data_IF_684204786017
#
_entry.id   IF_684204786017
#
_cell.length_a   1.000
_cell.length_b   1.000
_cell.length_c   1.000
_cell.angle_alpha   90.00
_cell.angle_beta   90.00
_cell.angle_gamma   90.00
#
_symmetry.space_group_name_H-M   'P 1'
#
loop_
_entity.id
_entity.type
_entity.pdbx_description
1 polymer ?
#
# COMPACT_ATOMS: atom_id res chain seq x y z
N UNK A 1 -67.44 -3.17 24.47
CA UNK A 1 -66.47 -3.72 23.73
C UNK A 1 -65.98 -3.11 22.52
N UNK A 2 -64.57 -2.16 22.46
CA UNK A 2 -64.02 -1.81 21.23
C UNK A 2 -62.79 -2.44 20.31
N UNK A 3 -63.03 -3.52 19.69
CA UNK A 3 -61.55 -3.98 19.00
C UNK A 3 -60.90 -3.14 18.10
N UNK A 4 -59.63 -2.89 18.33
CA UNK A 4 -58.73 -2.18 17.81
C UNK A 4 -57.81 -2.91 17.25
N UNK A 5 -57.98 -2.55 15.79
CA UNK A 5 -56.95 -3.47 15.01
C UNK A 5 -55.67 -2.70 14.92
N UNK A 6 -54.70 -3.38 15.47
CA UNK A 6 -53.26 -2.47 14.66
C UNK A 6 -52.41 -2.95 13.49
N UNK A 7 -52.68 -2.30 12.62
CA UNK A 7 -52.22 -2.77 11.01
C UNK A 7 -50.32 -2.52 11.66
N UNK A 8 -49.64 -3.16 11.42
CA UNK A 8 -48.18 -3.37 11.68
C UNK A 8 -47.83 -3.39 10.27
N UNK A 9 -47.08 -2.24 9.65
CA UNK A 9 -46.39 -2.15 8.21
C UNK A 9 -44.79 -2.57 8.59
N UNK A 10 -44.70 -4.00 7.74
CA UNK A 10 -43.46 -4.23 7.68
C UNK A 10 -43.00 -3.40 6.31
N UNK A 11 -41.74 -2.40 7.02
CA UNK A 11 -40.77 -2.06 6.21
C UNK A 11 -39.95 -2.96 5.38
N UNK A 12 -40.04 -3.39 4.36
CA UNK A 12 -39.07 -4.31 3.88
C UNK A 12 -37.62 -3.20 3.29
N UNK A 13 -36.64 -2.78 4.32
CA UNK A 13 -35.88 -2.42 4.03
C UNK A 13 -34.87 -3.56 2.66
N UNK A 14 -34.90 -2.80 1.58
CA UNK A 14 -34.36 -2.91 0.21
C UNK A 14 -32.31 -2.23 0.70
N UNK A 15 -32.20 -3.67 0.92
CA UNK A 15 -30.68 -3.75 0.76
C UNK A 15 -29.82 -3.23 -0.38
N UNK A 16 -29.78 -2.41 -0.91
CA UNK A 16 -29.40 -1.93 -2.22
C UNK A 16 -27.89 -2.41 -2.21
N UNK A 17 -27.64 -3.05 -2.76
CA UNK A 17 -26.23 -4.13 -3.30
C UNK A 17 -25.46 -2.97 -3.93
N UNK A 18 -24.83 -2.07 -3.86
CA UNK A 18 -24.11 -0.90 -4.06
C UNK A 18 -22.91 -1.48 -5.59
N UNK A 19 -23.13 -2.33 -6.50
CA UNK A 19 -22.42 -2.58 -7.14
C UNK A 19 -21.38 -1.46 -7.56
N UNK A 20 -20.52 -1.32 -6.88
CA UNK A 20 -19.48 -0.68 -7.58
C UNK A 20 -18.78 -1.28 -7.77
N UNK A 21 -18.43 -1.23 -9.56
CA UNK A 21 -17.09 -1.78 -10.26
C UNK A 21 -16.14 -1.60 -9.33
N UNK A 22 -15.37 -3.36 -9.01
CA UNK A 22 -14.22 -3.27 -8.52
C UNK A 22 -13.44 -2.93 -9.31
N UNK A 23 -12.38 -2.31 -9.36
CA UNK A 23 -11.52 -1.39 -9.68
C UNK A 23 -10.78 -2.76 -10.01
N UNK A 24 -9.47 -3.70 -10.98
CA UNK A 24 -8.29 -4.19 -11.15
C UNK A 24 -7.37 -4.12 -10.47
N UNK A 25 -6.60 -4.97 -9.63
CA UNK A 25 -5.87 -5.00 -8.75
C UNK A 25 -3.84 -4.71 -9.65
N UNK A 26 -3.97 -3.73 -9.08
CA UNK A 26 -2.22 -3.23 -9.46
C UNK A 26 -1.19 -4.29 -9.17
N UNK A 27 -0.36 -4.91 -9.88
CA UNK A 27 0.39 -5.95 -9.79
C UNK A 27 1.96 -5.24 -8.99
N UNK A 28 1.98 -5.67 -7.55
CA UNK A 28 3.44 -5.43 -7.32
C UNK A 28 4.56 -6.34 -7.44
N UNK A 29 5.47 -6.35 -8.16
CA UNK A 29 6.52 -7.03 -8.45
C UNK A 29 7.45 -7.06 -6.89
N UNK A 30 7.77 -8.21 -6.34
CA UNK A 30 8.40 -7.56 -4.92
C UNK A 30 9.68 -8.80 -5.90
N UNK A 31 10.89 -7.99 -5.25
CA UNK A 31 12.14 -9.01 -4.76
C UNK A 31 12.93 -8.66 -3.59
N UNK A 32 13.28 -9.24 -2.78
CA UNK A 32 13.55 -9.43 -1.75
C UNK A 32 15.74 -9.80 -1.91
N UNK A 33 16.10 -9.55 -0.97
CA UNK A 33 18.03 -9.76 -1.01
C UNK A 33 17.74 -11.26 -0.32
N UNK A 34 17.24 -11.15 1.13
CA UNK A 34 16.73 -12.28 1.10
C UNK A 34 15.38 -12.82 2.08
N UNK A 35 14.38 -13.80 1.98
CA UNK A 35 13.41 -13.37 2.18
C UNK A 35 12.68 -12.80 3.34
N UNK A 36 11.52 -12.52 4.07
CA UNK A 36 11.58 -11.75 5.09
C UNK A 36 10.58 -13.07 5.75
N UNK A 37 10.37 -12.98 7.31
CA UNK A 37 9.67 -14.05 7.97
C UNK A 37 8.50 -13.41 7.57
N UNK A 38 7.55 -14.65 7.28
CA UNK A 38 5.84 -14.19 7.23
C UNK A 38 4.76 -13.12 7.86
N UNK A 39 5.64 -12.90 9.19
CA UNK A 39 4.99 -12.28 10.38
C UNK A 39 4.94 -10.80 9.53
N UNK A 40 6.28 -9.84 8.88
CA UNK A 40 7.02 -8.96 8.46
C UNK A 40 6.24 -8.54 7.37
N UNK A 41 6.10 -9.62 5.90
CA UNK A 41 5.92 -9.61 5.04
C UNK A 41 4.08 -9.38 4.96
N UNK A 42 3.19 -10.16 5.77
CA UNK A 42 2.23 -10.06 6.32
C UNK A 42 1.34 -8.49 6.55
N UNK A 43 2.07 -7.93 7.75
CA UNK A 43 2.15 -6.97 8.25
C UNK A 43 2.50 -6.18 7.55
N UNK A 44 3.76 -5.59 6.78
CA UNK A 44 3.81 -4.81 5.42
C UNK A 44 2.91 -4.39 4.31
N UNK A 45 2.24 -5.78 4.08
CA UNK A 45 1.18 -5.96 2.96
C UNK A 45 -0.12 -4.84 3.29
N UNK A 46 -0.48 -5.72 4.80
CA UNK A 46 -1.25 -4.96 5.42
C UNK A 46 -1.45 -3.81 5.56
N UNK A 47 -0.65 -3.15 6.05
CA UNK A 47 -0.06 -1.21 6.48
C UNK A 47 0.07 -1.08 4.67
N UNK A 48 0.00 -1.58 3.75
CA UNK A 48 -0.15 -1.01 2.38
C UNK A 48 -1.04 -0.92 1.71
N UNK A 49 -1.78 -1.81 1.91
CA UNK A 49 -3.28 -2.22 1.91
C UNK A 49 -4.48 -0.90 2.61
N UNK A 50 -4.04 -1.15 3.91
CA UNK A 50 -4.97 -0.15 5.08
C UNK A 50 -4.67 1.30 4.54
N UNK A 51 -3.70 1.50 4.11
CA UNK A 51 -2.97 2.90 3.55
C UNK A 51 -3.72 3.02 2.13
N UNK A 52 -3.80 2.70 1.46
CA UNK A 52 -3.92 2.61 0.10
C UNK A 52 -5.62 2.35 -0.88
N UNK A 53 -6.38 1.78 0.09
CA UNK A 53 -7.84 0.90 -0.36
C UNK A 53 -8.39 2.36 -0.16
N UNK A 54 -8.52 3.67 0.66
CA UNK A 54 -9.43 4.38 0.77
C UNK A 54 -9.32 5.48 -0.55
N UNK A 55 -8.62 5.36 -1.60
CA UNK A 55 -7.86 5.54 -2.79
C UNK A 55 -8.30 4.62 -4.07
N UNK A 56 -9.14 3.68 -3.61
CA UNK A 56 -9.66 2.56 -4.70
C UNK A 56 -8.21 1.64 -5.14
N UNK A 57 -7.18 1.54 -4.80
CA UNK A 57 -6.15 1.32 -4.74
C UNK A 57 -5.92 -0.43 -4.14
N UNK A 58 -5.85 -1.43 -4.77
CA UNK A 58 -5.64 -2.71 -4.34
C UNK A 58 -4.57 -3.30 -5.04
N UNK A 59 -3.94 -3.93 -4.10
CA UNK A 59 -2.13 -4.66 -5.15
C UNK A 59 -2.71 -6.36 -4.99
N UNK A 60 -2.15 -6.87 -6.19
CA UNK A 60 -1.34 -8.29 -6.22
C UNK A 60 -0.40 -8.26 -5.97
N UNK A 61 -0.15 -8.82 -5.08
CA UNK A 61 1.52 -9.42 -4.81
C UNK A 61 2.54 -10.32 -5.64
N UNK A 62 3.35 -10.30 -6.45
CA UNK A 62 4.07 -11.38 -7.02
C UNK A 62 5.66 -11.43 -6.95
N UNK A 63 6.04 -12.39 -6.60
CA UNK A 63 7.73 -12.70 -6.52
C UNK A 63 8.02 -12.14 -8.12
N UNK A 64 9.29 -11.34 -8.28
CA UNK A 64 9.64 -10.86 -9.37
C UNK A 64 10.59 -12.03 -9.97
N UNK A 65 11.38 -13.00 -9.72
CA UNK A 65 12.02 -14.33 -9.77
C UNK A 65 10.76 -15.14 -10.36
N UNK A 66 9.21 -15.47 -10.27
CA UNK A 66 8.73 -16.23 -10.47
C UNK A 66 7.79 -16.14 -11.35
N UNK A 67 8.03 -14.01 -11.72
CA UNK A 67 7.46 -13.72 -13.19
C UNK A 67 7.56 -14.62 -14.40
N UNK A 68 6.87 -15.06 -14.65
CA UNK A 68 7.18 -15.55 -16.48
C UNK A 68 7.13 -14.63 -17.61
N UNK A 69 6.97 -13.69 -17.65
CA UNK A 69 6.07 -12.65 -18.99
C UNK A 69 5.17 -12.42 -19.46
N UNK A 70 4.31 -13.54 -18.64
CA UNK A 70 3.56 -14.03 -19.42
C UNK A 70 2.15 -12.95 -18.69
N UNK A 71 2.27 -12.56 -17.67
CA UNK A 71 1.45 -11.88 -17.15
C UNK A 71 1.18 -10.45 -17.24
N UNK A 72 0.04 -10.11 -18.17
CA UNK A 72 -0.41 -8.93 -18.29
C UNK A 72 -1.13 -8.47 -17.05
N UNK A 73 -1.12 -6.91 -16.57
CA UNK A 73 -1.44 -6.27 -15.92
C UNK A 73 -1.46 -4.45 -15.95
N UNK A 74 -2.75 -3.80 -16.18
CA UNK A 74 -2.94 -2.49 -16.43
C UNK A 74 -2.26 -1.60 -16.06
N UNK A 75 -1.94 -1.67 -14.54
CA UNK A 75 -0.47 -1.16 -13.89
C UNK A 75 0.10 -1.75 -13.30
N UNK A 76 1.47 -1.86 -12.61
CA UNK A 76 2.04 -2.59 -12.20
C UNK A 76 3.33 -1.41 -11.49
N UNK A 77 4.26 -2.43 -10.92
CA UNK A 77 5.30 -1.74 -9.68
C UNK A 77 6.32 -2.37 -9.46
N UNK A 78 7.38 -2.31 -9.64
CA UNK A 78 9.09 -3.50 -9.41
C UNK A 78 9.43 -3.02 -7.97
N UNK A 79 9.28 -3.35 -7.16
CA UNK A 79 10.05 -3.35 -5.49
C UNK A 79 10.81 -3.76 -5.15
N UNK A 80 12.40 -3.21 -4.99
CA UNK A 80 13.32 -4.13 -4.60
C UNK A 80 13.72 -3.53 -2.93
N UNK A 81 13.47 -4.73 -2.18
CA UNK A 81 13.75 -4.52 -0.89
C UNK A 81 15.49 -5.29 -0.50
N UNK A 82 16.15 -4.11 0.05
CA UNK A 82 17.56 -4.20 -0.23
C UNK A 82 18.04 -4.52 1.41
N UNK A 83 19.04 -5.26 1.37
CA UNK A 83 19.16 -5.81 3.44
C UNK A 83 17.93 -6.72 3.46
N UNK A 84 18.41 -7.04 5.29
CA UNK A 84 17.87 -8.23 5.60
C UNK A 84 16.29 -7.62 6.37
N UNK A 85 15.77 -7.91 5.87
CA UNK A 85 13.97 -7.31 5.95
C UNK A 85 13.47 -8.40 7.19
N UNK A 86 14.14 -8.57 8.29
CA UNK A 86 13.86 -9.22 9.66
C UNK A 86 14.02 -8.27 11.08
N UNK A 87 13.73 -8.89 12.09
CA UNK A 87 14.01 -7.54 13.19
C UNK A 87 14.80 -8.78 14.05
N UNK A 88 15.46 -10.15 14.12
CA UNK A 88 16.62 -11.18 14.18
C UNK A 88 17.82 -10.23 14.61
N UNK A 89 18.76 -9.82 15.80
CA UNK A 89 19.87 -9.39 16.01
C UNK A 89 20.07 -8.43 16.03
N UNK A 90 19.22 -7.55 16.42
CA UNK A 90 19.45 -6.06 17.02
C UNK A 90 20.44 -5.64 17.61
N UNK A 91 21.58 -4.97 16.96
CA UNK A 91 22.16 -4.81 17.67
C UNK A 91 22.60 -3.04 17.74
N UNK A 92 23.54 -2.78 18.83
CA UNK A 92 23.78 -1.33 18.70
C UNK A 92 24.47 -0.32 17.70
N UNK A 93 24.52 -1.38 16.64
CA UNK A 93 25.59 -0.67 15.49
C UNK A 93 24.82 -0.59 14.28
N UNK A 94 23.17 -0.94 14.62
CA UNK A 94 22.68 -1.19 13.21
C UNK A 94 22.55 0.52 12.66
N UNK A 95 23.16 1.41 13.07
CA UNK A 95 22.81 2.89 12.77
C UNK A 95 23.28 2.99 10.86
N UNK A 96 22.05 2.79 10.17
CA UNK A 96 22.47 3.07 8.76
C UNK A 96 22.23 4.50 8.50
N UNK A 97 22.86 5.35 7.86
CA UNK A 97 22.69 6.47 7.14
C UNK A 97 22.54 6.73 6.09
N UNK A 98 21.04 6.54 5.40
CA UNK A 98 20.62 6.55 4.12
C UNK A 98 19.15 6.66 4.29
N UNK A 99 18.66 6.82 2.22
CA UNK A 99 17.09 6.90 2.81
C UNK A 99 16.40 5.70 2.96
N UNK A 100 15.57 5.71 3.65
CA UNK A 100 14.20 4.38 3.53
C UNK A 100 13.77 3.80 2.77
N UNK A 101 13.56 4.69 1.39
CA UNK A 101 13.24 4.23 0.21
C UNK A 101 13.42 5.59 -0.81
N UNK A 102 13.35 4.80 -2.10
CA UNK A 102 13.45 6.01 -3.20
C UNK A 102 12.72 5.31 -4.61
N UNK A 103 12.16 6.01 -5.22
CA UNK A 103 11.49 5.63 -6.37
C UNK A 103 12.50 6.46 -7.60
N UNK A 104 12.79 5.33 -8.63
CA UNK A 104 13.32 5.87 -9.69
C UNK A 104 12.96 6.95 -10.28
N UNK A 105 13.84 7.85 -10.82
CA UNK A 105 13.67 8.82 -11.90
C UNK A 105 14.62 9.12 -12.86
N UNK A 106 13.90 9.10 -14.28
CA UNK A 106 14.85 9.23 -15.25
C UNK A 106 14.66 10.47 -16.47
N UNK A 107 15.42 11.02 -16.61
CA UNK A 107 14.63 12.57 -17.32
C UNK A 107 14.15 13.22 -17.02
N UNK A 108 13.81 13.33 -15.93
CA UNK A 108 12.34 13.66 -14.92
C UNK A 108 11.37 13.28 -15.55
N UNK A 109 11.16 11.52 -15.76
CA UNK A 109 10.06 10.80 -15.91
C UNK A 109 10.68 10.02 -14.97
N UNK A 110 9.34 9.74 -13.60
CA UNK A 110 9.07 9.01 -12.88
C UNK A 110 8.71 7.24 -13.04
N UNK A 111 9.56 6.40 -13.13
CA UNK A 111 9.13 4.97 -13.26
C UNK A 111 9.00 4.17 -12.59
N UNK A 112 8.13 3.72 -13.08
CA UNK A 112 7.71 2.32 -11.64
C UNK A 112 8.32 1.19 -11.43
N UNK A 113 9.74 1.77 -10.70
CA UNK A 113 10.38 0.76 -9.74
C UNK A 113 10.85 2.09 -8.74
N UNK A 114 10.84 1.33 -7.53
CA UNK A 114 11.19 1.76 -6.17
C UNK A 114 12.07 0.50 -5.42
N UNK A 115 12.75 1.06 -4.34
CA UNK A 115 13.28 0.27 -3.48
C UNK A 115 13.48 0.71 -2.20
N UNK A 116 13.13 -0.30 -1.11
CA UNK A 116 13.26 -0.16 0.52
C UNK A 116 14.44 -0.71 1.29
N UNK A 117 14.89 0.24 1.77
CA UNK A 117 15.95 -0.29 2.27
C UNK A 117 15.51 -0.62 3.98
N UNK A 118 15.50 -2.55 4.25
CA UNK A 118 15.08 -3.07 5.24
C UNK A 118 16.02 -2.79 6.48
N UNK A 119 17.18 -2.40 5.99
CA UNK A 119 18.39 -2.11 7.26
C UNK A 119 18.05 -0.98 7.73
N UNK A 120 18.06 0.25 6.80
CA UNK A 120 17.81 1.54 6.96
C UNK A 120 16.36 1.58 7.97
N UNK A 121 15.53 0.84 7.71
CA UNK A 121 14.34 0.76 8.23
C UNK A 121 14.36 0.39 9.53
N UNK A 122 14.61 -0.82 9.75
CA UNK A 122 15.56 -1.53 11.11
C UNK A 122 16.19 -0.17 11.92
N UNK A 123 17.38 0.13 11.41
CA UNK A 123 18.09 0.90 12.20
C UNK A 123 17.63 1.89 12.83
N UNK A 124 16.50 2.73 12.30
CA UNK A 124 16.17 4.11 12.03
C UNK A 124 14.98 3.82 13.54
N UNK A 125 14.00 2.24 13.34
CA UNK A 125 13.04 2.55 14.43
C UNK A 125 13.62 1.03 15.75
N UNK A 126 15.30 0.90 15.48
CA UNK A 126 15.63 -0.20 16.49
C UNK A 126 15.40 0.56 17.97
N UNK A 127 15.42 1.46 18.30
CA UNK A 127 15.54 1.96 19.61
C UNK A 127 14.60 1.81 20.45
N UNK A 128 13.06 1.86 19.27
CA UNK A 128 11.90 1.68 19.84
C UNK A 128 11.50 0.51 19.45
N UNK A 129 11.99 -0.58 18.59
CA UNK A 129 11.87 -2.34 18.93
C UNK A 129 12.37 -3.05 20.15
N UNK A 130 13.47 -2.41 20.75
CA UNK A 130 14.54 -3.48 21.48
C UNK A 130 13.24 -3.91 22.71
N UNK A 131 12.22 -3.05 23.23
CA UNK A 131 11.65 -3.84 24.31
C UNK A 131 10.40 -4.32 24.19
N UNK A 132 10.03 -4.56 22.76
CA UNK A 132 9.26 -5.29 22.15
C UNK A 132 9.42 -6.46 22.39
N UNK A 133 8.73 -7.94 22.57
CA UNK A 133 8.83 -9.44 22.18
C UNK A 133 8.90 -9.48 20.46
N UNK A 134 9.61 -10.32 20.54
CA UNK A 134 9.74 -10.69 19.37
C UNK A 134 8.79 -10.31 18.13
N UNK A 135 7.69 -11.41 18.29
CA UNK A 135 6.48 -11.08 17.51
C UNK A 135 5.94 -9.25 17.08
N UNK A 136 5.52 -8.97 18.35
CA UNK A 136 5.62 -7.31 18.25
C UNK A 136 6.55 -6.80 17.69
N UNK A 137 8.14 -7.16 17.58
CA UNK A 137 8.74 -6.15 16.79
C UNK A 137 8.95 -6.80 15.45
N UNK A 138 8.67 -7.57 14.68
CA UNK A 138 8.02 -8.51 13.29
C UNK A 138 6.75 -7.37 12.91
N UNK A 139 5.73 -7.60 13.54
CA UNK A 139 4.37 -6.60 13.36
C UNK A 139 5.05 -5.00 13.05
N UNK A 140 5.25 -4.75 13.88
CA UNK A 140 5.61 -2.78 13.77
C UNK A 140 7.17 -2.59 12.72
N UNK A 141 7.87 -3.64 12.63
CA UNK A 141 9.32 -3.12 11.75
C UNK A 141 8.71 -4.00 10.32
N UNK A 142 7.60 -4.73 9.90
CA UNK A 142 6.37 -5.07 8.64
C UNK A 142 5.68 -3.68 8.45
N UNK A 143 4.51 -2.56 9.59
CA UNK A 143 4.36 -1.60 9.20
C UNK A 143 4.99 -0.93 8.78
N UNK A 144 6.46 -0.77 9.62
CA UNK A 144 7.17 0.37 9.10
C UNK A 144 7.84 0.57 7.11
N UNK A 145 7.74 -0.62 7.47
CA UNK A 145 8.18 -1.34 5.72
C UNK A 145 7.12 -0.92 4.64
N UNK A 146 5.79 -0.91 5.26
CA UNK A 146 4.74 -0.95 4.67
C UNK A 146 4.35 0.50 4.34
N UNK A 147 4.30 1.41 5.20
CA UNK A 147 4.95 2.70 5.05
C UNK A 147 5.45 3.54 4.22
N UNK A 148 6.71 3.06 4.35
CA UNK A 148 7.90 3.45 3.28
C UNK A 148 7.09 3.10 2.36
N UNK A 149 6.97 2.15 1.64
CA UNK A 149 6.73 1.65 0.33
C UNK A 149 5.47 2.19 0.24
N UNK A 150 4.28 2.39 0.69
CA UNK A 150 3.50 3.36 0.37
C UNK A 150 3.68 4.60 0.15
N UNK A 151 4.82 5.10 0.94
CA UNK A 151 5.04 6.32 0.39
C UNK A 151 5.86 6.34 -1.02
N UNK A 152 6.90 5.65 -1.15
CA UNK A 152 7.06 5.68 -3.01
C UNK A 152 6.30 5.06 -3.48
N UNK A 153 5.25 4.49 -3.51
CA UNK A 153 3.89 4.24 -4.61
C UNK A 153 3.33 5.25 -4.65
N UNK A 154 3.15 6.08 -3.73
CA UNK A 154 2.19 7.54 -3.58
C UNK A 154 3.69 8.58 -5.23
N UNK A 155 5.03 8.40 -4.62
CA UNK A 155 5.36 9.12 -6.67
C UNK A 155 5.15 8.17 -7.77
N UNK A 156 4.93 7.01 -8.06
CA UNK A 156 4.76 6.19 -8.53
C UNK A 156 3.28 6.50 -9.44
N UNK A 157 2.20 5.92 -8.46
CA UNK A 157 0.96 6.25 -8.71
C UNK A 157 0.14 7.85 -8.99
N UNK A 158 0.58 8.52 -8.02
CA UNK A 158 0.26 9.89 -8.29
C UNK A 158 1.42 10.80 -9.47
N UNK A 159 2.04 9.97 -10.02
CA UNK A 159 3.20 10.45 -10.80
C UNK A 159 3.76 12.02 -10.49
N UNK A 160 4.42 11.62 -9.15
CA UNK A 160 4.51 13.07 -8.53
C UNK A 160 6.09 13.26 -8.08
N UNK A 161 6.62 14.18 -7.53
CA UNK A 161 7.84 14.50 -6.80
C UNK A 161 7.67 15.12 -5.31
N UNK A 162 6.12 15.48 -5.84
CA UNK A 162 5.96 16.56 -4.36
C UNK A 162 5.95 15.89 -3.47
N UNK A 163 5.97 16.43 -2.24
CA UNK A 163 5.96 15.70 -0.69
C UNK A 163 4.62 16.39 -0.33
N UNK A 164 4.06 16.08 0.86
CA UNK A 164 3.03 16.66 1.86
C UNK A 164 3.79 17.47 2.98
N UNK A 165 3.41 17.84 3.84
CA UNK A 165 3.73 18.28 5.21
C UNK A 165 3.28 17.44 5.88
N UNK A 166 2.43 16.17 6.15
CA UNK A 166 1.77 15.66 7.38
C UNK A 166 1.80 14.21 6.74
N UNK A 167 1.77 13.08 7.32
CA UNK A 167 1.00 11.71 6.79
C UNK A 167 2.17 10.62 6.18
N UNK A 168 1.51 10.04 5.06
CA UNK A 168 2.48 9.17 4.72
C UNK A 168 3.63 9.94 3.38
N UNK A 169 2.85 11.02 3.17
CA UNK A 169 3.33 11.69 1.40
C UNK A 169 4.24 12.70 2.01
N UNK A 170 5.71 12.42 3.58
CA UNK A 170 6.00 13.71 4.06
C UNK A 170 7.24 13.35 3.66
N UNK A 171 8.07 14.06 3.18
CA UNK A 171 9.46 13.80 3.22
C UNK A 171 10.24 13.76 3.70
N UNK A 172 10.53 13.81 5.28
CA UNK A 172 10.93 13.75 6.51
C UNK A 172 10.71 12.58 7.34
N UNK A 173 10.64 11.52 8.07
CA UNK A 173 9.94 10.90 9.18
C UNK A 173 11.39 11.21 10.43
N UNK A 174 10.03 11.24 11.93
CA UNK A 174 10.79 10.34 12.72
C UNK A 174 10.18 8.98 13.24
N UNK A 175 11.02 8.45 13.69
CA UNK A 175 10.55 6.83 14.26
C UNK A 175 8.88 7.19 14.78
N UNK A 176 8.90 7.94 15.89
CA UNK A 176 7.38 8.21 16.08
C UNK A 176 6.47 8.54 15.20
N UNK A 177 7.11 9.04 13.83
CA UNK A 177 5.82 9.52 13.02
C UNK A 177 5.74 8.12 11.88
N UNK A 178 6.99 7.30 11.84
CA UNK A 178 6.83 6.09 11.48
C UNK A 178 6.01 4.71 12.06
N UNK A 179 5.67 5.32 13.47
CA UNK A 179 5.33 4.14 14.31
C UNK A 179 4.26 4.99 15.02
N UNK A 180 3.71 5.83 14.79
CA UNK A 180 2.37 6.60 14.81
C UNK A 180 1.20 5.72 14.82
N UNK A 181 0.04 5.84 15.35
CA UNK A 181 -1.46 5.10 15.51
C UNK A 181 -1.85 5.10 13.82
N UNK A 182 -2.08 6.43 13.80
CA UNK A 182 -2.40 6.75 12.25
C UNK A 182 -1.47 7.39 11.57
N UNK A 183 -1.60 7.00 10.15
CA UNK A 183 -0.67 7.36 9.17
C UNK A 183 -1.00 7.20 7.76
N UNK A 184 -1.68 8.16 7.63
CA UNK A 184 -2.79 8.05 6.36
C UNK A 184 -2.25 9.59 4.95
N UNK A 185 -2.65 9.20 4.22
CA UNK A 185 -2.62 10.44 3.17
C UNK A 185 -3.46 11.40 3.80
N UNK A 186 -3.23 12.85 3.23
CA UNK A 186 -3.47 14.20 3.30
C UNK A 186 -4.70 14.07 2.48
N UNK A 187 -5.89 14.93 2.30
CA UNK A 187 -6.79 15.21 1.30
C UNK A 187 -5.94 14.97 -0.11
N UNK A 188 -5.33 16.44 -0.36
CA UNK A 188 -4.09 16.75 -1.17
C UNK A 188 -3.75 15.65 -1.93
N UNK A 189 -3.00 14.97 -0.96
CA UNK A 189 -2.48 13.50 -2.04
C UNK A 189 -2.97 12.07 -2.21
N UNK A 190 -4.35 11.94 -1.28
CA UNK A 190 -5.44 11.03 -1.84
C UNK A 190 -6.13 11.42 -3.09
N UNK A 191 -6.16 13.14 -2.83
CA UNK A 191 -6.78 13.00 -4.91
C UNK A 191 -6.22 13.02 -5.53
N UNK A 192 -4.28 13.00 -5.31
CA UNK A 192 -3.48 13.14 -6.50
C UNK A 192 -3.50 11.55 -7.26
N UNK A 193 -3.91 10.84 -6.02
CA UNK A 193 -3.69 9.32 -6.58
C UNK A 193 -5.15 8.77 -6.96
N UNK A 194 -6.16 9.72 -6.78
CA UNK A 194 -7.06 9.02 -7.29
C UNK A 194 -7.60 9.96 -8.54
N UNK A 195 -6.89 11.21 -8.87
CA UNK A 195 -7.13 11.45 -10.07
C UNK A 195 -6.02 11.13 -10.91
N UNK A 196 -5.17 10.17 -10.64
CA UNK A 196 -3.77 9.94 -11.05
C UNK A 196 -3.99 8.87 -12.26
N UNK A 197 -2.83 8.90 -13.61
CA UNK A 197 -3.05 8.57 -14.70
C UNK A 197 -3.52 6.57 -13.98
N UNK A 198 -2.52 6.12 -13.28
CA UNK A 198 -2.69 4.77 -12.84
C UNK A 198 -3.94 3.99 -12.21
N UNK A 199 -4.97 5.13 -11.21
CA UNK A 199 -5.97 4.96 -10.92
C UNK A 199 -7.27 5.31 -12.30
N UNK A 200 -7.18 6.67 -13.29
CA UNK A 200 -7.61 6.27 -14.70
C UNK A 200 -7.55 5.22 -15.73
N UNK A 201 -6.26 4.77 -16.05
CA UNK A 201 -6.10 3.42 -16.37
C UNK A 201 -7.23 2.74 -15.89
N UNK A 202 -7.15 1.61 -14.46
CA UNK A 202 -7.76 0.73 -14.06
C UNK A 202 -9.46 1.28 -14.53
N UNK A 203 -9.72 2.43 -14.29
CA UNK A 203 -11.30 2.69 -14.52
C UNK A 203 -10.94 2.12 -15.89
N UNK A 204 -10.59 3.10 -16.79
CA UNK A 204 -11.12 2.63 -18.11
C UNK A 204 -11.13 1.30 -18.35
N UNK A 205 -10.03 0.39 -18.09
CA UNK A 205 -10.11 -0.83 -18.31
C UNK A 205 -11.73 -1.83 -17.66
N UNK A 206 -11.93 -1.16 -16.88
CA UNK A 206 -13.16 -1.66 -15.81
C UNK A 206 -14.40 -1.52 -16.65
N UNK A 207 -14.53 0.00 -17.17
CA UNK A 207 -15.43 0.09 -18.40
C UNK A 207 -15.50 -0.59 -19.33
N UNK A 208 -14.47 -0.77 -20.27
CA UNK A 208 -14.09 -1.74 -21.56
C UNK A 208 -14.66 -3.08 -21.35
N UNK A 209 -14.39 -3.36 -20.48
CA UNK A 209 -14.74 -4.81 -19.59
C UNK A 209 -16.42 -4.96 -19.43
N UNK A 210 -17.17 -3.89 -19.16
CA UNK A 210 -18.50 -4.12 -18.66
C UNK A 210 -19.37 -3.91 -20.09
N UNK A 211 -18.61 -3.22 -21.39
CA UNK A 211 -19.17 -2.89 -22.57
C UNK A 211 -19.24 -3.89 -23.49
N UNK A 212 -17.72 -4.75 -23.11
CA UNK A 212 -17.57 -6.37 -24.21
C UNK A 212 -18.86 -7.34 -23.25
N UNK A 213 -19.05 -7.14 -22.24
CA UNK A 213 -19.85 -8.06 -21.62
C UNK A 213 -21.47 -7.55 -21.97
N UNK A 214 -21.88 -6.69 -22.14
CA UNK A 214 -23.03 -5.97 -22.55
C UNK A 214 -23.43 -6.33 -24.29
N UNK A 215 -22.15 -6.22 -25.44
CA UNK A 215 -22.54 -6.84 -26.64
C UNK A 215 -22.90 -8.63 -26.62
N UNK A 216 -22.78 -9.43 -25.68
CA UNK A 216 -22.48 -10.98 -25.76
C UNK A 216 -24.03 -11.29 -25.55
N UNK A 217 -24.60 -10.85 -24.99
CA UNK A 217 -26.34 -11.32 -24.45
C UNK A 217 -27.07 -10.28 -26.02
#
# INVERSE_FOLDING_TARGET
MRWWFGFALAQLAVCGTQNGTELAPITLYTQFAEQPPAAVRDAMQDEVRSIMAPMGLRFRWMDLAESNGKQSSIELAVIEFNGRCDVGGLTARDESSGPLGWTHVSDGVILPFANVDCAAVRGFIQKELRDMCLQARAATFGRALGRVLAHELYHIFANTKRHGSEGVAREFYSARDLLAADFQFQARESMALINGKAHAALVNAAAGLMEEAEHRY
#
